data_IF_474568294300
#
_entry.id   IF_474568294300
#
_cell.length_a   1.000
_cell.length_b   1.000
_cell.length_c   1.000
_cell.angle_alpha   90.00
_cell.angle_beta   90.00
_cell.angle_gamma   90.00
#
_symmetry.space_group_name_H-M   'P 1'
#
loop_
_entity.id
_entity.type
_entity.pdbx_description
1 polymer ?
#
# COMPACT_ATOMS: atom_id res chain seq x y z
N UNK A 1 10.70 -7.30 27.45
CA UNK A 1 10.06 -6.73 26.54
C UNK A 1 8.50 -6.05 27.03
N UNK A 2 8.83 -4.59 26.70
CA UNK A 2 7.44 -4.08 26.11
C UNK A 2 6.73 -4.54 25.43
N UNK A 3 6.02 -4.96 25.42
CA UNK A 3 4.30 -5.03 25.01
C UNK A 3 3.73 -3.61 24.76
N UNK A 4 4.46 -2.75 24.04
CA UNK A 4 3.30 -1.84 24.09
C UNK A 4 2.75 -1.18 23.10
N UNK A 5 1.34 -1.16 22.85
CA UNK A 5 0.63 -0.65 21.86
C UNK A 5 0.81 0.24 21.01
N UNK A 6 1.53 -0.01 19.88
CA UNK A 6 1.70 0.87 18.95
C UNK A 6 1.57 2.45 18.80
N UNK A 7 2.90 3.10 19.26
CA UNK A 7 2.73 4.40 19.43
C UNK A 7 2.24 5.05 17.99
N UNK A 8 1.09 5.60 17.65
CA UNK A 8 1.01 5.76 16.24
C UNK A 8 1.17 7.68 17.04
N UNK A 9 2.54 8.07 16.76
CA UNK A 9 2.68 10.11 17.32
C UNK A 9 1.39 10.26 15.86
N UNK A 10 0.82 11.11 17.25
CA UNK A 10 0.24 12.54 16.94
C UNK A 10 -0.27 12.98 15.55
N UNK A 11 1.23 13.47 15.25
CA UNK A 11 1.46 13.76 13.65
C UNK A 11 0.95 12.77 12.84
N UNK A 12 0.95 11.74 12.66
CA UNK A 12 0.49 10.67 11.35
C UNK A 12 -1.65 11.24 11.57
N UNK A 13 -1.90 11.75 12.76
CA UNK A 13 -3.31 11.92 13.13
C UNK A 13 -3.84 13.67 12.89
N UNK A 14 -2.87 14.08 12.41
CA UNK A 14 -2.93 15.56 12.02
C UNK A 14 -3.08 15.72 10.57
N UNK A 15 -3.16 16.96 10.08
CA UNK A 15 -3.26 17.51 8.98
C UNK A 15 -1.66 17.14 8.12
N UNK A 16 -1.35 16.65 7.11
CA UNK A 16 -2.48 16.47 6.51
C UNK A 16 -2.90 14.79 6.56
N UNK A 17 -2.70 13.87 6.81
CA UNK A 17 -3.25 12.15 7.16
C UNK A 17 -4.48 12.14 7.32
N UNK A 18 -5.14 13.28 8.73
CA UNK A 18 -6.23 13.07 9.00
C UNK A 18 -7.38 14.39 9.35
N UNK A 19 -8.09 14.40 8.54
CA UNK A 19 -9.69 15.40 8.33
C UNK A 19 -11.03 14.95 9.04
N UNK A 20 -11.39 15.07 10.22
CA UNK A 20 -12.57 14.07 9.95
C UNK A 20 -13.67 14.37 8.72
N UNK A 21 -13.97 15.89 8.19
CA UNK A 21 -14.69 15.53 7.04
C UNK A 21 -14.50 15.38 5.69
N UNK A 22 -13.17 14.72 6.00
CA UNK A 22 -12.78 14.19 4.42
C UNK A 22 -13.58 12.53 4.55
N UNK A 23 -13.98 11.93 3.10
CA UNK A 23 -14.05 10.95 3.23
C UNK A 23 -13.64 9.48 3.75
N UNK A 24 -13.95 8.80 4.22
CA UNK A 24 -13.51 7.47 4.58
C UNK A 24 -12.13 6.76 4.09
N UNK A 25 -12.22 6.60 3.04
CA UNK A 25 -11.19 6.09 1.55
C UNK A 25 -9.90 6.59 1.73
N UNK A 26 -9.83 7.95 1.81
CA UNK A 26 -8.67 8.74 2.48
C UNK A 26 -8.18 9.03 3.33
N UNK A 27 -8.48 8.13 4.86
CA UNK A 27 -8.33 8.24 5.86
C UNK A 27 -7.26 6.37 5.72
N UNK A 28 -8.28 5.93 5.01
CA UNK A 28 -7.57 4.53 5.33
C UNK A 28 -6.31 4.02 4.54
N UNK A 29 -6.52 5.37 2.97
CA UNK A 29 -5.59 5.37 2.31
C UNK A 29 -4.04 5.98 2.85
N UNK A 30 -4.46 6.69 3.89
CA UNK A 30 -3.35 7.64 4.55
C UNK A 30 -3.12 7.11 5.88
N UNK A 31 -3.91 7.28 7.02
CA UNK A 31 -3.40 6.74 8.08
C UNK A 31 -3.47 5.13 8.57
N UNK A 32 -4.28 4.80 7.80
CA UNK A 32 -4.68 3.09 7.64
C UNK A 32 -4.01 2.45 7.34
N UNK A 33 -2.94 2.72 6.36
CA UNK A 33 -1.71 2.44 5.79
C UNK A 33 -0.71 2.52 6.96
N UNK A 34 -0.79 3.49 7.45
CA UNK A 34 0.37 3.94 8.42
C UNK A 34 0.16 3.12 9.41
N UNK A 35 -0.79 3.04 10.10
CA UNK A 35 -0.92 1.84 11.36
C UNK A 35 -1.00 0.68 10.89
N UNK A 36 -0.90 0.06 9.99
CA UNK A 36 -0.90 -1.05 9.28
C UNK A 36 0.68 -1.46 9.11
N UNK A 37 1.50 -0.35 8.52
CA UNK A 37 2.77 -0.42 8.29
C UNK A 37 3.25 -0.35 10.02
N UNK A 38 3.17 -0.28 10.90
CA UNK A 38 3.68 -0.15 12.06
C UNK A 38 3.33 -1.38 13.00
N UNK A 39 1.89 -2.09 12.76
CA UNK A 39 1.59 -3.58 13.10
C UNK A 39 2.63 -4.38 12.55
N UNK A 40 3.10 -4.31 11.00
CA UNK A 40 3.66 -5.18 10.18
C UNK A 40 4.70 -5.08 11.00
N UNK A 41 5.72 -4.19 11.07
CA UNK A 41 6.51 -3.69 11.56
C UNK A 41 7.12 -4.65 13.67
N UNK A 42 5.84 -4.26 13.78
CA UNK A 42 5.92 -5.23 15.20
C UNK A 42 5.55 -6.91 15.02
N UNK A 43 5.59 -7.18 14.07
CA UNK A 43 5.08 -8.82 13.82
C UNK A 43 6.12 -9.11 12.39
N UNK A 44 7.15 -8.82 12.18
CA UNK A 44 8.03 -8.95 11.06
C UNK A 44 8.89 -9.97 10.35
N UNK A 45 9.19 -10.92 11.83
CA UNK A 45 9.57 -12.64 11.29
C UNK A 45 8.32 -13.34 10.59
N UNK A 46 7.24 -13.27 10.86
CA UNK A 46 5.99 -13.94 10.05
C UNK A 46 5.61 -13.55 8.72
N UNK A 47 5.61 -11.76 9.08
CA UNK A 47 5.59 -10.95 7.60
C UNK A 47 7.03 -11.33 6.36
N UNK A 48 8.09 -10.92 7.00
CA UNK A 48 9.51 -11.23 6.22
C UNK A 48 9.25 -13.02 5.61
N UNK A 49 8.89 -13.87 6.44
CA UNK A 49 8.93 -15.41 5.20
C UNK A 49 7.85 -15.84 4.64
N UNK A 50 6.33 -14.79 4.37
CA UNK A 50 5.48 -15.13 3.74
C UNK A 50 5.80 -14.23 3.09
N UNK A 51 6.44 -12.87 2.79
CA UNK A 51 5.78 -11.98 1.58
C UNK A 51 7.56 -12.26 0.54
N UNK A 52 8.75 -13.04 1.57
CA UNK A 52 10.08 -13.74 0.19
C UNK A 52 9.54 -14.68 -0.52
N UNK A 53 8.70 -15.76 -0.03
CA UNK A 53 7.93 -16.62 -0.85
C UNK A 53 7.51 -16.15 -1.93
N UNK A 54 7.08 -14.50 -1.76
CA UNK A 54 6.24 -14.54 -2.70
C UNK A 54 6.57 -13.22 -4.20
N UNK A 55 7.85 -12.27 -3.26
CA UNK A 55 8.00 -11.12 -3.67
C UNK A 55 9.50 -11.92 -5.08
N UNK A 56 9.05 -11.00 -6.41
CA UNK A 56 9.46 -11.07 -7.17
C UNK A 56 11.15 -10.74 -7.05
N UNK A 57 12.16 -11.04 -7.85
CA UNK A 57 13.47 -11.13 -7.65
C UNK A 57 13.72 -9.80 -8.00
N UNK A 58 12.87 -9.00 -8.76
CA UNK A 58 13.57 -7.93 -8.43
C UNK A 58 13.41 -6.47 -7.84
N UNK A 59 13.12 -7.57 -6.79
CA UNK A 59 13.19 -6.50 -5.24
C UNK A 59 14.48 -6.67 -4.46
N UNK A 60 15.37 -7.52 -5.61
CA UNK A 60 17.07 -7.16 -5.05
C UNK A 60 17.56 -6.19 -5.49
N UNK A 61 17.01 -5.39 -6.39
CA UNK A 61 17.25 -3.61 -6.82
C UNK A 61 17.46 -3.25 -5.31
N UNK A 62 16.52 -3.08 -4.49
CA UNK A 62 16.43 -2.37 -2.70
C UNK A 62 17.75 -3.32 -2.37
N UNK A 63 18.31 -2.21 -1.08
CA UNK A 63 19.13 -2.70 -0.19
C UNK A 63 18.26 -2.80 1.00
N UNK A 64 19.05 -4.03 1.74
CA UNK A 64 17.61 -4.65 3.08
C UNK A 64 17.16 -4.20 3.84
N UNK A 65 17.64 -2.42 3.95
CA UNK A 65 16.41 -1.84 4.91
C UNK A 65 15.38 -1.87 3.90
N UNK A 66 15.33 -0.64 3.08
CA UNK A 66 14.53 -0.40 1.89
C UNK A 66 13.59 -1.44 1.53
N UNK A 67 14.08 -2.68 1.03
CA UNK A 67 13.72 -3.53 0.72
C UNK A 67 12.29 -4.33 1.72
N UNK A 68 12.47 -3.75 2.76
CA UNK A 68 11.64 -4.54 3.88
C UNK A 68 10.58 -3.38 4.49
N UNK A 69 10.83 -2.05 3.98
CA UNK A 69 10.04 -0.93 4.22
C UNK A 69 8.99 -0.83 3.15
N UNK A 70 9.64 -1.28 1.41
CA UNK A 70 8.41 -1.16 0.78
C UNK A 70 7.36 -2.31 0.48
N UNK A 71 8.06 -3.74 1.47
CA UNK A 71 7.06 -4.53 1.18
C UNK A 71 6.10 -4.51 2.25
N UNK A 72 6.60 -3.79 3.58
CA UNK A 72 5.78 -3.27 4.64
C UNK A 72 4.94 -2.82 4.28
N UNK A 73 5.04 -1.66 2.99
CA UNK A 73 4.16 -0.43 2.73
C UNK A 73 3.01 -1.25 1.92
N UNK A 74 3.40 -2.64 1.07
CA UNK A 74 2.47 -2.76 0.18
C UNK A 74 1.68 -4.24 1.09
N UNK A 75 1.72 -4.44 2.51
CA UNK A 75 1.34 -5.27 3.11
C UNK A 75 0.63 -4.44 4.13
N UNK A 76 1.22 -3.48 4.36
CA UNK A 76 -0.16 -2.23 4.99
C UNK A 76 -1.01 -1.48 3.71
N UNK A 77 -1.06 -1.69 2.62
CA UNK A 77 -1.75 -0.99 1.93
C UNK A 77 -3.30 -2.37 1.88
N UNK A 78 -2.41 -3.60 1.62
CA UNK A 78 -3.52 -4.71 1.66
C UNK A 78 -4.33 -4.87 3.12
N UNK A 79 -3.39 -4.42 3.80
CA UNK A 79 -4.50 -4.48 5.54
C UNK A 79 -5.88 -3.27 5.40
N UNK A 80 -5.23 -1.98 5.04
CA UNK A 80 -6.10 -0.96 4.95
C UNK A 80 -7.14 -0.72 4.20
N UNK A 81 -7.16 -1.46 2.55
CA UNK A 81 -7.82 -1.50 2.04
C UNK A 81 -9.10 -2.90 2.33
N UNK A 82 -8.40 -4.08 2.88
CA UNK A 82 -9.44 -5.17 3.41
C UNK A 82 -10.08 -4.29 4.56
N UNK A 83 -9.62 -3.73 5.47
CA UNK A 83 -10.06 -3.01 6.27
C UNK A 83 -11.45 -1.85 6.26
N UNK A 84 -11.06 -1.20 5.02
CA UNK A 84 -11.74 -0.51 4.48
C UNK A 84 -13.02 -0.71 4.00
N UNK A 85 -13.08 -1.94 3.01
CA UNK A 85 -14.22 -2.77 2.36
C UNK A 85 -15.08 -3.33 3.44
N UNK A 86 -14.82 -3.80 4.47
CA UNK A 86 -15.04 -4.75 5.51
C UNK A 86 -15.97 -3.56 6.89
N UNK A 87 -15.44 -2.32 6.64
CA UNK A 87 -16.62 -1.97 8.14
C UNK A 87 -16.72 -0.43 7.37
N UNK A 88 -16.26 -0.35 6.19
CA UNK A 88 -17.63 0.69 5.71
C UNK A 88 -19.43 0.59 4.25
N UNK A 89 -18.97 -1.39 4.53
CA UNK A 89 -20.42 -1.51 3.91
C UNK A 89 -20.00 -1.64 2.35
N UNK A 90 -21.33 -1.03 1.43
CA UNK A 90 -20.72 -0.98 -0.17
C UNK A 90 -20.49 0.12 -0.62
N UNK A 91 -18.83 0.79 -0.48
CA UNK A 91 -18.17 1.31 -1.18
C UNK A 91 -19.17 2.41 -2.42
N UNK A 92 -19.63 1.56 -2.85
CA UNK A 92 -20.59 2.14 -4.05
C UNK A 92 -21.62 3.44 -3.74
N UNK A 93 -21.61 3.99 -2.46
CA UNK A 93 -22.61 5.09 -1.85
C UNK A 93 -21.81 6.16 -1.72
N UNK A 94 -20.58 6.16 -1.25
CA UNK A 94 -19.46 6.97 -0.79
C UNK A 94 -19.53 8.20 -2.01
N UNK A 95 -19.02 9.64 -1.40
CA UNK A 95 -18.95 10.48 -2.61
C UNK A 95 -17.76 10.59 -3.05
N UNK A 96 -17.76 10.97 -3.98
CA UNK A 96 -16.59 10.96 -5.01
C UNK A 96 -15.44 12.63 -4.42
N UNK A 97 -14.34 12.25 -4.60
CA UNK A 97 -13.52 13.84 -4.59
C UNK A 97 -13.88 14.58 -6.10
N UNK A 98 -14.46 16.03 -5.88
CA UNK A 98 -15.04 16.83 -6.43
C UNK A 98 -13.78 16.97 -7.57
N UNK A 99 -14.05 16.55 -9.00
CA UNK A 99 -13.08 17.49 -9.76
C UNK A 99 -12.04 16.25 -10.29
N UNK A 100 -12.26 14.76 -9.80
CA UNK A 100 -11.78 13.40 -10.11
C UNK A 100 -12.55 13.05 -10.45
N UNK A 101 -12.21 12.45 -11.83
CA UNK A 101 -13.29 11.13 -12.31
C UNK A 101 -13.03 9.98 -11.67
N UNK A 102 -12.81 9.95 -10.32
CA UNK A 102 -12.23 8.46 -9.93
C UNK A 102 -12.93 7.84 -9.14
N UNK A 103 -13.50 6.58 -8.94
CA UNK A 103 -14.10 5.54 -7.99
C UNK A 103 -13.51 5.81 -6.26
N UNK A 104 -13.89 5.43 -5.34
CA UNK A 104 -13.20 5.99 -3.66
C UNK A 104 -12.48 4.56 -3.62
N UNK A 105 -12.03 3.65 -4.43
CA UNK A 105 -11.75 2.59 -3.93
C UNK A 105 -9.99 2.82 -5.65
N UNK A 106 -10.29 3.55 -6.71
CA UNK A 106 -9.59 3.92 -7.59
C UNK A 106 -8.59 5.19 -6.52
N UNK A 107 -9.13 5.91 -5.83
CA UNK A 107 -8.33 6.89 -4.98
C UNK A 107 -7.49 6.54 -3.52
N UNK A 108 -8.38 5.31 -3.58
CA UNK A 108 -7.20 5.05 -2.19
C UNK A 108 -6.07 4.33 -2.78
N UNK A 109 -5.83 3.64 -3.83
CA UNK A 109 -4.67 3.36 -4.48
C UNK A 109 -4.22 4.33 -4.98
N UNK A 110 -4.38 5.59 -5.45
CA UNK A 110 -3.71 6.46 -6.14
C UNK A 110 -2.84 6.99 -5.03
N UNK A 111 -3.79 7.64 -3.66
CA UNK A 111 -3.28 8.30 -2.35
C UNK A 111 -2.18 6.87 -1.83
N UNK A 112 -2.33 5.86 -1.73
CA UNK A 112 -1.54 5.03 -1.00
C UNK A 112 -0.36 4.79 -1.80
N UNK A 113 -0.17 5.17 -3.27
CA UNK A 113 0.96 4.64 -4.30
C UNK A 113 1.51 6.54 -4.59
N UNK A 114 1.05 7.21 -4.04
CA UNK A 114 2.05 8.28 -4.07
C UNK A 114 3.15 8.18 -2.75
N UNK A 115 2.98 7.36 -1.48
CA UNK A 115 3.78 7.72 -0.56
C UNK A 115 5.03 6.90 -1.16
N UNK A 116 5.08 5.94 -2.33
CA UNK A 116 6.19 5.27 -3.01
C UNK A 116 6.52 6.04 -3.72
N UNK A 117 6.12 7.35 -4.06
CA UNK A 117 6.85 8.17 -4.96
C UNK A 117 8.04 9.00 -4.54
N UNK A 118 9.00 8.66 -3.19
CA UNK A 118 9.54 9.31 -2.40
C UNK A 118 10.59 9.32 -2.92
N UNK A 119 11.29 10.70 -3.73
CA UNK A 119 13.08 10.24 -4.34
C UNK A 119 13.98 9.46 -3.24
N UNK A 120 13.88 9.78 -1.71
CA UNK A 120 14.57 9.15 -0.72
C UNK A 120 14.54 6.87 -0.60
N UNK A 121 13.44 6.99 -1.49
CA UNK A 121 13.38 5.25 -1.31
C UNK A 121 14.49 5.13 -3.13
N UNK A 122 14.46 5.77 -3.66
CA UNK A 122 15.37 5.38 -5.06
C UNK A 122 16.18 5.78 -5.33
N UNK A 123 16.93 6.48 -4.34
CA UNK A 123 18.79 7.07 -4.54
C UNK A 123 19.57 5.38 -4.56
N UNK A 124 19.87 5.83 -5.98
CA UNK A 124 20.98 4.94 -5.96
C UNK A 124 20.26 4.10 -7.08
N UNK A 125 18.83 3.42 -7.67
CA UNK A 125 18.21 2.68 -8.40
C UNK A 125 17.93 3.14 -9.21
N UNK A 126 18.35 2.42 -10.71
CA UNK A 126 18.03 2.92 -11.84
C UNK A 126 16.39 2.87 -11.97
N UNK A 127 15.50 3.71 -12.47
CA UNK A 127 14.17 4.09 -11.98
C UNK A 127 13.68 4.17 -13.78
N UNK A 128 14.44 3.47 -14.84
CA UNK A 128 13.71 3.43 -15.74
C UNK A 128 14.60 1.41 -16.71
N UNK A 129 14.45 0.78 -15.35
CA UNK A 129 15.30 -0.50 -15.41
C UNK A 129 13.23 -1.16 -15.51
N UNK A 130 13.68 -2.47 -16.26
CA UNK A 130 12.86 -3.40 -16.27
C UNK A 130 12.56 -3.91 -14.58
N UNK A 131 13.21 -4.18 -14.16
CA UNK A 131 12.92 -4.79 -12.49
C UNK A 131 12.87 -3.49 -11.59
N UNK A 132 12.98 -2.36 -11.90
CA UNK A 132 12.02 -1.62 -11.12
C UNK A 132 10.82 -1.20 -11.63
N UNK A 133 10.36 -1.49 -12.47
CA UNK A 133 8.99 -1.59 -13.01
C UNK A 133 8.38 -2.74 -12.81
N UNK A 134 9.02 -3.73 -12.60
CA UNK A 134 8.70 -5.41 -12.33
C UNK A 134 8.13 -5.12 -10.67
N UNK A 135 9.09 -4.65 -10.16
CA UNK A 135 8.46 -4.65 -8.51
C UNK A 135 7.43 -3.28 -8.29
N UNK A 136 7.57 -2.02 -8.58
CA UNK A 136 6.38 -1.13 -8.36
C UNK A 136 5.01 -1.71 -8.54
N UNK A 137 4.95 -2.15 -10.16
CA UNK A 137 3.99 -3.28 -10.45
C UNK A 137 3.45 -4.30 -9.45
N UNK A 138 4.28 -5.30 -9.15
CA UNK A 138 3.91 -6.08 -8.04
C UNK A 138 3.58 -5.53 -6.64
N UNK A 139 4.26 -4.42 -6.47
CA UNK A 139 4.05 -3.35 -4.78
C UNK A 139 2.60 -3.04 -4.84
N UNK A 140 1.79 -2.52 -5.86
CA UNK A 140 0.48 -1.63 -6.24
C UNK A 140 -0.57 -3.03 -6.46
N UNK A 141 0.10 -4.23 -6.86
CA UNK A 141 -0.88 -5.11 -7.50
C UNK A 141 -1.63 -5.74 -5.86
N UNK A 142 -0.06 -5.89 -5.14
CA UNK A 142 -0.05 -7.21 -3.95
C UNK A 142 -0.72 -6.18 -3.28
N UNK A 143 -0.98 -4.92 -3.04
CA UNK A 143 -1.58 -3.94 -1.59
C UNK A 143 -2.90 -4.18 -2.00
N UNK A 144 -3.83 -5.02 -2.74
CA UNK A 144 -5.38 -5.60 -3.17
C UNK A 144 -5.98 -6.26 -4.74
N UNK A 145 -7.11 -6.02 -4.64
CA UNK A 145 -7.71 -5.95 -5.96
C UNK A 145 -7.52 -4.92 -6.95
N UNK A 146 -6.38 -4.28 -6.75
CA UNK A 146 -6.25 -2.85 -8.03
C UNK A 146 -5.88 -3.77 -9.22
N UNK A 147 -6.10 -4.05 -9.56
CA UNK A 147 -6.42 -4.71 -10.93
C UNK A 147 -7.69 -4.75 -11.50
N UNK A 148 -8.79 -5.02 -10.42
CA UNK A 148 -10.48 -5.41 -10.81
C UNK A 148 -10.66 -3.68 -10.71
N UNK A 149 -9.96 -2.89 -9.68
CA UNK A 149 -10.59 -1.33 -9.21
C UNK A 149 -10.25 -0.56 -10.38
N UNK A 150 -9.37 -1.06 -11.33
CA UNK A 150 -8.97 -0.11 -12.52
C UNK A 150 -8.85 -0.70 -13.83
N UNK A 151 -9.65 -2.23 -13.84
CA UNK A 151 -10.32 -2.92 -14.83
C UNK A 151 -8.93 -2.71 -15.96
N UNK A 152 -7.53 -3.61 -14.96
CA UNK A 152 -6.53 -3.22 -16.37
C UNK A 152 -6.66 -4.07 -16.66
N UNK A 153 -6.43 -4.17 -18.14
CA UNK A 153 -6.41 -4.85 -19.54
C UNK A 153 -5.54 -6.23 -19.49
N UNK A 154 -6.02 -7.63 -19.93
CA UNK A 154 -5.39 -9.02 -19.64
C UNK A 154 -3.58 -8.40 -20.74
N UNK A 155 -2.76 -9.10 -19.85
CA UNK A 155 -1.48 -9.15 -20.37
C UNK A 155 -0.39 -7.54 -19.55
N UNK A 156 -1.55 -6.66 -19.46
CA UNK A 156 -1.00 -5.97 -18.82
C UNK A 156 -0.16 -5.78 -17.56
N UNK A 157 1.17 -4.81 -16.92
CA UNK A 157 2.08 -5.21 -16.04
C UNK A 157 1.54 -5.48 -14.54
N UNK A 158 0.44 -4.87 -14.14
CA UNK A 158 -0.43 -5.04 -13.14
C UNK A 158 -1.33 -6.58 -13.27
N UNK A 159 -1.94 -6.89 -14.16
CA UNK A 159 -2.91 -7.89 -14.19
C UNK A 159 -2.17 -9.03 -14.56
N UNK A 160 -0.64 -8.98 -14.69
CA UNK A 160 0.09 -10.26 -14.82
C UNK A 160 0.79 -10.53 -13.36
N UNK A 161 0.80 -9.82 -12.71
CA UNK A 161 1.53 -10.04 -11.39
C UNK A 161 0.73 -10.96 -10.56
N UNK A 162 1.41 -12.15 -10.09
CA UNK A 162 0.87 -12.86 -8.85
C UNK A 162 1.09 -12.41 -7.42
N UNK A 163 -0.23 -11.99 -7.17
CA UNK A 163 -0.31 -11.10 -5.45
C UNK A 163 -0.08 -12.24 -4.39
N UNK A 164 -0.14 -11.83 -2.98
CA UNK A 164 -0.11 -12.82 -1.96
C UNK A 164 -1.14 -12.46 -1.50
N UNK A 165 -1.32 -13.51 -0.78
CA UNK A 165 -2.26 -12.56 0.78
C UNK A 165 -1.18 -12.85 1.99
N UNK A 166 -0.65 -11.72 1.98
CA UNK A 166 0.24 -11.78 3.43
C UNK A 166 -0.43 -11.78 4.30
N UNK A 167 -1.56 -11.92 4.76
CA UNK A 167 -2.55 -12.08 6.23
C UNK A 167 -2.63 -13.61 6.21
#
# INVERSE_FOLDING_TARGET
MINTVNVVPLSVVLVPYFKPKLPPYLHYASVGVQIAKEILRSITRAFEDKALKCVPGSVNIFSNSSRMDILIHSGGMQIAYHSLLSLTGPIKGMERLGGLNLSPTQIFYLVSAQELCADSLYTGIDTDSDDFTDILGWLIAQGGSANEVFHCPHGSVINTKKTCNIL
#
